data_IF_492580733423
#
_entry.id   IF_492580733423
#
_cell.length_a   1.000
_cell.length_b   1.000
_cell.length_c   1.000
_cell.angle_alpha   90.00
_cell.angle_beta   90.00
_cell.angle_gamma   90.00
#
_symmetry.space_group_name_H-M   'P 1'
#
loop_
_entity.id
_entity.type
_entity.pdbx_description
1 polymer ?
#
# COMPACT_ATOMS: atom_id res chain seq x y z
N UNK A 1 13.65 -15.60 0.47
CA UNK A 1 12.78 -15.49 1.13
C UNK A 1 12.19 -13.63 0.75
N UNK A 2 11.45 -13.63 -0.56
CA UNK A 2 10.61 -12.54 -0.92
C UNK A 2 9.72 -11.92 0.39
N UNK A 3 10.71 -11.01 1.12
CA UNK A 3 9.59 -10.33 2.07
C UNK A 3 8.08 -9.75 1.64
N UNK A 4 6.78 -10.23 1.75
CA UNK A 4 5.77 -9.65 1.30
C UNK A 4 5.53 -9.09 2.37
N UNK A 5 5.91 -7.18 2.51
CA UNK A 5 4.88 -6.61 3.51
C UNK A 5 3.78 -6.11 3.42
N UNK A 6 2.75 -6.18 4.05
CA UNK A 6 1.51 -5.43 3.75
C UNK A 6 1.44 -4.33 5.38
N UNK A 7 0.99 -3.43 4.54
CA UNK A 7 0.05 -2.08 5.68
C UNK A 7 -0.96 -1.76 5.79
N UNK A 8 -1.62 -1.01 6.53
CA UNK A 8 -3.03 -0.63 6.38
C UNK A 8 -2.74 1.16 6.39
N UNK A 9 -3.74 2.35 5.93
CA UNK A 9 -3.54 3.62 5.63
C UNK A 9 -4.83 4.24 5.16
N UNK A 10 -4.89 5.39 5.52
CA UNK A 10 -6.09 6.16 5.41
C UNK A 10 -5.58 7.30 4.59
N UNK A 11 -6.38 7.71 3.28
CA UNK A 11 -5.89 8.36 2.46
C UNK A 11 -7.43 8.43 1.62
N UNK A 12 -7.65 10.05 1.28
CA UNK A 12 -8.36 10.81 0.52
C UNK A 12 -9.94 10.11 1.06
N UNK A 13 -9.90 10.08 2.02
CA UNK A 13 -11.56 9.93 2.86
C UNK A 13 -11.96 8.13 3.06
N UNK A 14 -10.51 7.10 2.35
CA UNK A 14 -10.53 5.42 2.56
C UNK A 14 -9.32 4.79 3.32
N UNK A 15 -9.98 3.98 3.89
CA UNK A 15 -9.02 3.19 4.22
C UNK A 15 -8.51 2.32 3.15
N UNK A 16 -7.22 2.24 2.84
CA UNK A 16 -5.97 1.29 1.66
C UNK A 16 -5.01 0.47 2.26
N UNK A 17 -5.13 -0.90 1.99
CA UNK A 17 -4.55 -2.02 1.73
C UNK A 17 -2.75 -1.78 1.16
N UNK A 18 -1.75 -0.92 1.21
CA UNK A 18 -0.63 -1.19 0.42
C UNK A 18 0.33 -2.49 0.91
N UNK A 19 1.10 -3.17 -0.62
CA UNK A 19 1.47 -4.15 -0.28
C UNK A 19 2.81 -3.92 -0.94
N UNK A 20 4.32 -4.13 -0.28
CA UNK A 20 5.47 -3.70 -1.16
C UNK A 20 5.89 -5.69 -1.47
N UNK A 21 6.28 -5.65 -2.54
CA UNK A 21 6.60 -6.43 -3.12
C UNK A 21 7.46 -6.42 -4.33
N UNK A 22 8.81 -6.93 -4.10
CA UNK A 22 9.61 -6.56 -5.26
C UNK A 22 10.54 -5.31 -5.18
N UNK A 23 10.17 -4.93 -4.29
CA UNK A 23 10.34 -2.94 -4.05
C UNK A 23 9.41 -2.22 -5.10
N UNK A 24 8.40 -3.36 -5.42
CA UNK A 24 6.84 -2.45 -5.91
C UNK A 24 5.84 -2.13 -4.70
N UNK A 25 5.07 -0.99 -5.00
CA UNK A 25 4.05 -0.87 -4.05
C UNK A 25 2.72 -1.34 -5.23
N UNK A 26 1.68 -2.12 -4.40
CA UNK A 26 0.64 -2.33 -4.89
C UNK A 26 -0.95 -1.72 -3.64
N UNK A 27 -1.84 -1.51 -4.23
CA UNK A 27 -3.03 -0.79 -3.20
C UNK A 27 -4.09 -1.63 -3.83
N UNK A 28 -5.23 -1.89 -2.51
CA UNK A 28 -6.80 -2.10 -2.85
C UNK A 28 -7.39 -1.53 -1.71
N UNK A 29 -8.24 -1.09 -1.46
CA UNK A 29 -9.40 -0.41 -0.89
C UNK A 29 -9.41 -1.21 0.70
N UNK A 30 -9.83 -0.93 1.70
CA UNK A 30 -9.56 -1.82 2.92
C UNK A 30 -10.85 -2.86 2.73
N UNK A 31 -11.27 -3.89 3.09
CA UNK A 31 -12.92 -3.97 3.15
C UNK A 31 -13.38 -5.15 1.79
N UNK A 32 -12.57 -4.16 0.79
CA UNK A 32 -12.91 -5.15 -0.49
C UNK A 32 -12.05 -6.00 -1.42
N UNK A 33 -12.19 -7.52 -1.03
CA UNK A 33 -12.05 -8.50 -1.63
C UNK A 33 -11.67 -8.52 -2.80
N UNK A 34 -10.51 -7.43 -3.71
CA UNK A 34 -10.25 -7.47 -4.99
C UNK A 34 -8.71 -7.91 -5.68
N UNK A 35 -8.82 -7.21 -6.75
CA UNK A 35 -7.36 -7.81 -7.47
C UNK A 35 -6.48 -6.29 -6.91
N UNK A 36 -5.21 -6.40 -6.69
CA UNK A 36 -4.05 -5.48 -6.58
C UNK A 36 -3.82 -4.78 -7.66
N UNK A 37 -3.86 -3.25 -6.91
CA UNK A 37 -3.58 -2.29 -8.41
C UNK A 37 -2.17 -2.01 -8.23
N UNK A 38 -1.26 -2.01 -9.32
CA UNK A 38 -0.21 -1.80 -9.22
C UNK A 38 0.34 -0.26 -8.92
N UNK A 39 0.89 0.32 -7.59
CA UNK A 39 1.41 1.70 -7.85
C UNK A 39 0.98 2.04 -6.21
N UNK A 40 0.64 3.45 -5.72
CA UNK A 40 -0.43 4.03 -4.21
C UNK A 40 -1.44 4.33 -4.82
N UNK A 41 -2.29 4.10 -3.76
CA UNK A 41 -3.62 4.79 -3.98
C UNK A 41 -3.63 6.25 -4.29
N UNK A 42 -4.88 7.01 -4.73
CA UNK A 42 -5.12 8.12 -4.56
C UNK A 42 -4.61 9.43 -3.06
N UNK A 43 -3.71 10.19 -3.35
CA UNK A 43 -3.74 11.07 -2.41
C UNK A 43 -1.95 10.48 -1.49
N UNK A 44 -2.07 9.22 -2.02
CA UNK A 44 -0.46 9.04 -1.37
C UNK A 44 0.29 9.02 -2.15
N UNK A 45 1.76 9.84 -1.62
CA UNK A 45 3.12 9.87 -1.95
C UNK A 45 4.14 8.74 -1.31
N UNK A 46 4.95 8.40 -2.43
CA UNK A 46 6.07 7.56 -2.12
C UNK A 46 6.83 7.80 -0.68
N UNK A 47 7.15 8.52 -0.57
CA UNK A 47 8.23 9.32 0.72
C UNK A 47 7.25 8.89 2.18
N UNK A 48 6.28 8.92 2.06
CA UNK A 48 5.41 8.39 3.29
C UNK A 48 5.25 7.17 3.60
N UNK A 49 4.58 6.47 2.42
CA UNK A 49 5.16 4.96 2.27
C UNK A 49 6.47 4.48 2.38
N UNK A 50 7.51 5.11 2.18
CA UNK A 50 8.77 4.50 2.18
C UNK A 50 9.07 4.58 3.66
N UNK A 51 8.78 5.34 4.33
CA UNK A 51 8.75 6.08 6.16
C UNK A 51 8.21 4.25 6.67
N UNK A 52 7.00 4.33 5.93
CA UNK A 52 5.66 3.29 6.70
C UNK A 52 6.77 1.68 6.77
N UNK A 53 7.36 1.53 5.97
CA UNK A 53 8.13 0.15 5.37
C UNK A 53 9.37 0.13 5.88
N UNK A 54 10.18 1.51 6.33
CA UNK A 54 11.24 1.16 7.00
C UNK A 54 11.49 1.09 8.91
N UNK A 55 10.27 0.88 9.23
CA UNK A 55 10.38 0.38 10.52
C UNK A 55 10.29 -1.12 10.75
#
# INVERSE_FOLDING_TARGET
>A
MEQEEIRQLWADGEDWIIKRQHNQYFHRPDGKYGDWKPGLPPGVVKPDVDTLFDV
#
